data_IF_182348848467
#
_entry.id   IF_182348848467
#
_cell.length_a   1.000
_cell.length_b   1.000
_cell.length_c   1.000
_cell.angle_alpha   90.00
_cell.angle_beta   90.00
_cell.angle_gamma   90.00
#
_symmetry.space_group_name_H-M   'P 1'
#
loop_
_entity.id
_entity.type
_entity.pdbx_description
1 polymer ?
#
# COMPACT_ATOMS: atom_id res chain seq x y z
N UNK A 1 -11.55 -5.96 -18.90
CA UNK A 1 -10.68 -6.33 -19.61
C UNK A 1 -9.50 -6.96 -18.61
N UNK A 2 -9.22 -7.91 -18.32
CA UNK A 2 -8.67 -8.81 -17.52
C UNK A 2 -7.19 -8.43 -18.44
N UNK A 3 -6.02 -7.66 -17.37
CA UNK A 3 -4.49 -7.93 -17.98
C UNK A 3 -4.23 -9.17 -17.31
N UNK A 4 -3.94 -10.22 -17.93
CA UNK A 4 -3.19 -11.29 -17.09
C UNK A 4 -1.89 -10.97 -17.38
N UNK A 5 -0.84 -10.85 -16.27
CA UNK A 5 0.46 -10.75 -16.66
C UNK A 5 1.30 -11.84 -16.16
N UNK A 6 2.14 -12.74 -16.40
CA UNK A 6 2.28 -14.00 -16.23
C UNK A 6 3.08 -13.74 -15.33
N UNK A 7 4.14 -12.36 -14.97
CA UNK A 7 4.82 -12.14 -13.54
C UNK A 7 4.22 -11.66 -12.58
N UNK A 8 3.00 -10.83 -12.75
CA UNK A 8 2.17 -10.58 -11.31
C UNK A 8 0.31 -11.01 -11.41
N UNK A 9 -0.03 -11.92 -10.69
CA UNK A 9 -1.37 -12.63 -10.67
C UNK A 9 -2.24 -11.43 -10.38
N UNK A 10 -3.01 -10.79 -11.54
CA UNK A 10 -4.60 -10.28 -11.50
C UNK A 10 -4.06 -8.67 -10.98
N UNK A 11 -3.90 -7.70 -11.82
CA UNK A 11 -4.31 -6.40 -12.04
C UNK A 11 -5.52 -6.84 -12.59
N UNK A 12 -6.98 -6.27 -11.98
CA UNK A 12 -8.18 -6.80 -12.55
C UNK A 12 -8.80 -4.89 -12.97
N UNK A 13 -9.24 -4.82 -14.39
CA UNK A 13 -9.79 -3.29 -14.39
C UNK A 13 -10.92 -3.71 -14.81
N UNK A 14 -12.01 -3.13 -14.21
CA UNK A 14 -13.46 -3.06 -14.81
C UNK A 14 -14.27 -1.89 -15.08
N UNK A 15 -14.03 -1.05 -15.94
CA UNK A 15 -14.28 -0.28 -16.52
C UNK A 15 -16.08 0.30 -16.11
N UNK A 16 -16.62 1.01 -15.26
CA UNK A 16 -18.52 0.81 -15.12
C UNK A 16 -19.20 1.55 -16.37
N UNK A 17 -19.82 0.80 -16.96
CA UNK A 17 -20.21 1.05 -18.18
C UNK A 17 -21.16 2.51 -18.27
N UNK A 18 -21.12 3.29 -16.73
CA UNK A 18 -22.17 4.38 -16.68
C UNK A 18 -21.19 5.57 -17.26
N UNK A 19 -22.07 7.02 -17.36
CA UNK A 19 -21.39 8.15 -17.61
C UNK A 19 -20.32 9.03 -16.34
N UNK A 20 -20.65 8.33 -15.54
CA UNK A 20 -19.73 9.13 -14.42
C UNK A 20 -18.32 8.89 -14.82
N UNK A 21 -17.56 8.31 -15.59
CA UNK A 21 -16.07 8.23 -16.12
C UNK A 21 -15.43 7.66 -14.98
N UNK A 22 -16.31 6.46 -14.12
CA UNK A 22 -15.45 5.60 -12.87
C UNK A 22 -15.00 4.63 -13.44
N UNK A 23 -13.80 3.83 -13.48
CA UNK A 23 -13.36 2.90 -13.12
C UNK A 23 -13.18 1.74 -11.71
N UNK A 24 -13.49 0.38 -12.20
CA UNK A 24 -13.20 -0.07 -10.55
C UNK A 24 -11.96 -0.72 -11.32
N UNK A 25 -10.93 -0.82 -10.55
CA UNK A 25 -9.66 -1.45 -10.68
C UNK A 25 -9.36 -2.40 -9.17
N UNK A 26 -9.14 -3.15 -9.63
CA UNK A 26 -8.10 -4.18 -7.93
C UNK A 26 -6.47 -3.92 -8.65
N UNK A 27 -5.66 -3.89 -7.39
CA UNK A 27 -4.51 -4.08 -7.03
C UNK A 27 -3.73 -5.68 -6.10
N UNK A 28 -3.22 -6.26 -6.45
CA UNK A 28 -3.01 -7.25 -5.99
C UNK A 28 -1.63 -6.98 -4.60
N UNK A 29 -1.78 -7.30 -3.58
CA UNK A 29 -0.20 -7.28 -3.27
C UNK A 29 1.06 -8.28 -3.80
N UNK A 30 2.12 -7.98 -3.86
CA UNK A 30 3.28 -8.53 -4.61
C UNK A 30 3.34 -9.96 -3.52
N UNK A 31 4.42 -11.00 -3.89
CA UNK A 31 4.85 -12.01 -3.63
C UNK A 31 6.02 -12.02 -2.23
N UNK A 32 6.15 -12.32 -1.29
CA UNK A 32 6.92 -12.14 -0.51
C UNK A 32 6.80 -10.59 0.24
N UNK A 33 5.73 -9.98 0.32
CA UNK A 33 5.49 -8.57 1.02
C UNK A 33 5.07 -8.89 1.90
N UNK A 34 4.30 -7.62 3.06
CA UNK A 34 3.53 -7.69 3.89
C UNK A 34 1.96 -8.06 3.25
N UNK A 35 2.14 -7.60 2.14
CA UNK A 35 0.72 -7.40 1.05
C UNK A 35 -0.05 -8.17 0.85
N UNK A 36 0.94 -9.58 0.15
CA UNK A 36 1.05 -10.63 0.00
C UNK A 36 -0.70 -11.48 0.13
N UNK A 37 -1.53 -12.01 -0.87
CA UNK A 37 -2.67 -12.63 -0.27
C UNK A 37 -3.77 -11.51 -0.35
N UNK A 38 -3.64 -10.16 -0.16
CA UNK A 38 -4.48 -9.18 -0.48
C UNK A 38 -5.25 -9.10 -1.92
N UNK A 39 -6.34 -8.34 -2.13
CA UNK A 39 -7.00 -7.90 -3.27
C UNK A 39 -7.44 -6.83 -3.45
N UNK A 40 -7.00 -6.02 -3.20
CA UNK A 40 -7.22 -4.50 -2.87
C UNK A 40 -7.77 -3.39 -3.72
N UNK A 41 -9.65 -3.37 -3.56
CA UNK A 41 -10.39 -2.04 -4.45
C UNK A 41 -9.85 -1.01 -5.14
N UNK A 42 -9.78 -0.93 -5.49
CA UNK A 42 -9.20 0.54 -5.74
C UNK A 42 -10.14 1.23 -7.45
N UNK A 43 -10.57 2.65 -7.21
CA UNK A 43 -11.54 3.69 -7.73
C UNK A 43 -10.68 4.42 -8.78
N UNK A 44 -10.77 4.17 -9.78
CA UNK A 44 -10.18 5.46 -10.80
C UNK A 44 -11.48 6.58 -11.26
N UNK A 45 -11.35 7.64 -11.11
CA UNK A 45 -12.15 8.64 -11.85
C UNK A 45 -11.67 9.06 -12.76
N UNK A 46 -11.43 9.36 -13.93
CA UNK A 46 -11.45 9.98 -15.25
C UNK A 46 -12.52 11.09 -15.03
N UNK A 47 -11.78 12.52 -15.09
CA UNK A 47 -12.29 13.66 -15.25
C UNK A 47 -12.65 13.93 -16.99
N UNK A 48 -13.32 15.52 -16.92
CA UNK A 48 -13.37 15.95 -18.41
C UNK A 48 -12.17 16.17 -18.90
N UNK A 49 -11.26 16.63 -17.99
CA UNK A 49 -10.02 16.68 -18.59
C UNK A 49 -9.31 15.53 -18.90
N UNK A 50 -9.15 14.51 -18.46
CA UNK A 50 -8.60 13.53 -19.28
C UNK A 50 -8.12 13.22 -20.84
N UNK A 51 -6.98 13.05 -21.33
CA UNK A 51 -5.84 12.80 -20.45
C UNK A 51 -5.10 13.79 -20.01
N UNK A 52 -5.64 15.10 -20.52
CA UNK A 52 -4.37 16.28 -19.73
C UNK A 52 -3.85 16.03 -18.38
N UNK A 53 -5.31 16.08 -17.79
CA UNK A 53 -5.20 15.61 -16.19
C UNK A 53 -5.19 13.97 -15.89
N UNK A 54 -4.40 13.51 -14.83
CA UNK A 54 -4.68 12.50 -14.10
C UNK A 54 -5.82 11.95 -13.64
N UNK A 55 -6.33 10.59 -13.99
CA UNK A 55 -7.42 10.09 -13.07
C UNK A 55 -7.24 10.40 -11.45
N UNK A 56 -7.71 9.99 -10.64
CA UNK A 56 -8.05 9.89 -9.29
C UNK A 56 -7.96 9.12 -8.95
N UNK A 57 -7.26 8.21 -7.92
CA UNK A 57 -6.94 7.11 -7.65
C UNK A 57 -7.44 6.93 -6.45
N UNK A 58 -8.29 6.17 -5.91
CA UNK A 58 -8.64 5.60 -4.63
C UNK A 58 -8.91 4.25 -3.84
N UNK A 59 -8.19 4.40 -2.56
CA UNK A 59 -9.00 2.69 -1.91
C UNK A 59 -9.87 2.95 -1.21
N UNK A 60 -10.37 2.85 -0.75
CA UNK A 60 -11.31 2.18 0.27
C UNK A 60 -11.41 3.66 1.54
N UNK A 61 -11.96 4.28 1.71
CA UNK A 61 -11.46 5.23 3.25
C UNK A 61 -10.90 4.41 4.54
N UNK A 62 -10.08 5.25 4.93
CA UNK A 62 -9.35 4.57 5.97
C UNK A 62 -8.53 3.53 5.57
N UNK A 63 -8.34 3.36 4.83
CA UNK A 63 -7.10 2.43 4.03
C UNK A 63 -5.93 3.08 4.25
N UNK A 64 -4.79 1.69 5.63
CA UNK A 64 -3.53 1.99 5.76
C UNK A 64 -2.50 2.07 5.23
N UNK A 65 -1.95 2.90 4.71
CA UNK A 65 -0.34 3.31 3.69
C UNK A 65 0.23 4.56 4.01
N UNK A 66 1.50 5.03 4.26
CA UNK A 66 1.80 6.44 4.36
C UNK A 66 1.46 7.14 3.23
N UNK A 67 1.50 6.57 1.99
CA UNK A 67 1.12 7.64 0.98
C UNK A 67 -0.60 7.92 0.34
N UNK A 68 -1.10 7.17 1.24
CA UNK A 68 -2.55 7.30 1.14
C UNK A 68 -3.35 8.51 1.80
N UNK A 69 -4.08 8.94 1.56
CA UNK A 69 -4.57 10.12 2.35
C UNK A 69 -5.77 9.12 3.68
N UNK A 70 -6.36 9.77 3.88
CA UNK A 70 -7.05 8.99 4.90
C UNK A 70 -9.14 8.96 4.14
N UNK A 71 -8.74 9.77 3.28
CA UNK A 71 -10.30 9.61 2.46
C UNK A 71 -9.70 9.03 0.96
N UNK A 72 -9.11 8.02 0.76
CA UNK A 72 -8.21 7.18 0.20
C UNK A 72 -7.61 7.05 -1.24
N UNK A 73 -7.43 8.65 -0.96
CA UNK A 73 -6.66 9.24 -1.88
C UNK A 73 -5.74 8.54 -2.49
N UNK A 74 -4.93 8.37 -3.58
CA UNK A 74 -3.31 7.65 -3.55
C UNK A 74 -2.35 8.97 -3.79
N UNK A 75 -1.58 9.29 -3.23
CA UNK A 75 -0.78 10.11 -3.40
C UNK A 75 0.77 9.75 -4.24
N UNK A 76 0.73 9.56 -5.49
CA UNK A 76 1.97 8.78 -6.34
C UNK A 76 2.34 10.09 -7.24
N UNK A 77 3.61 10.49 -7.63
CA UNK A 77 3.98 11.53 -8.93
C UNK A 77 3.32 11.52 -9.93
N UNK A 78 3.45 9.49 -10.62
CA UNK A 78 2.68 9.78 -11.84
C UNK A 78 0.58 9.99 -12.17
N UNK A 79 0.19 10.33 -10.68
CA UNK A 79 -0.88 10.72 -10.57
C UNK A 79 -1.02 12.14 -10.36
N UNK A 80 0.12 12.92 -9.94
CA UNK A 80 0.22 13.89 -10.32
C UNK A 80 0.32 15.35 -11.21
N UNK A 81 -0.52 16.06 -11.78
CA UNK A 81 -0.23 17.05 -12.91
C UNK A 81 1.26 17.79 -12.90
N UNK A 82 1.53 18.51 -11.95
CA UNK A 82 2.93 19.09 -11.55
C UNK A 82 4.23 18.14 -11.45
N UNK A 83 4.01 16.81 -11.70
CA UNK A 83 5.41 16.28 -10.74
C UNK A 83 5.54 15.46 -11.82
N UNK A 84 4.81 13.67 -11.65
CA UNK A 84 5.24 12.80 -13.09
C UNK A 84 3.91 12.53 -14.12
N UNK A 85 2.52 13.00 -14.00
CA UNK A 85 2.02 12.72 -15.21
C UNK A 85 2.22 13.36 -16.81
N UNK A 86 2.12 12.09 -17.53
CA UNK A 86 2.35 12.69 -18.67
C UNK A 86 1.15 11.78 -19.17
N UNK A 87 -0.18 12.77 -20.77
CA UNK A 87 -1.20 12.01 -21.08
C UNK A 87 -0.94 10.63 -21.53
N UNK A 88 0.60 10.01 -22.04
CA UNK A 88 1.07 8.32 -22.71
C UNK A 88 0.85 8.05 -21.66
N UNK A 89 0.63 8.15 -20.06
CA UNK A 89 0.57 7.19 -19.14
C UNK A 89 -0.35 6.36 -18.83
N UNK A 90 -0.47 5.10 -19.02
CA UNK A 90 -1.41 4.19 -19.35
C UNK A 90 -2.22 3.56 -17.92
N UNK A 91 -3.50 3.23 -17.84
CA UNK A 91 -4.12 2.36 -16.72
C UNK A 91 -3.06 1.42 -16.56
N UNK A 92 -2.88 0.51 -16.83
CA UNK A 92 -1.74 -0.44 -16.48
C UNK A 92 -0.52 0.20 -15.75
N UNK A 93 0.04 1.29 -16.61
CA UNK A 93 1.26 1.89 -15.80
C UNK A 93 0.82 2.30 -14.08
N UNK A 94 -0.35 3.07 -14.09
CA UNK A 94 -0.74 3.06 -12.92
C UNK A 94 -1.45 2.18 -12.32
N UNK A 95 -1.69 1.12 -12.63
CA UNK A 95 -1.96 -0.02 -11.70
C UNK A 95 -0.65 -0.56 -10.99
N UNK A 96 0.22 -0.74 -11.81
CA UNK A 96 1.56 -1.08 -11.62
C UNK A 96 2.56 -0.52 -10.28
N UNK A 97 2.01 0.78 -10.91
CA UNK A 97 3.22 2.25 -9.86
C UNK A 97 2.39 2.12 -8.45
N UNK A 98 0.63 1.77 -8.74
CA UNK A 98 0.40 1.25 -7.51
C UNK A 98 0.72 0.08 -6.59
N UNK A 99 0.82 -1.02 -7.20
CA UNK A 99 1.54 -1.94 -6.45
C UNK A 99 2.74 -1.42 -5.82
N UNK A 100 3.18 -1.35 -6.65
CA UNK A 100 5.07 -0.74 -6.39
C UNK A 100 5.38 0.28 -5.16
N UNK A 101 4.29 0.99 -5.28
CA UNK A 101 3.99 2.29 -4.04
C UNK A 101 3.65 1.20 -2.46
N UNK A 102 2.75 0.09 -2.67
CA UNK A 102 2.46 -0.34 -1.85
C UNK A 102 3.63 -1.20 -0.75
N UNK A 103 4.34 -1.97 -1.97
CA UNK A 103 5.45 -2.64 -1.39
C UNK A 103 6.74 -1.59 -0.88
N UNK A 104 6.71 -0.41 -2.02
CA UNK A 104 8.12 0.60 -1.81
C UNK A 104 7.26 1.83 -1.20
N UNK A 105 6.48 2.23 -0.07
CA UNK A 105 6.18 3.66 0.61
C UNK A 105 7.42 4.50 0.20
N UNK A 106 6.84 5.80 -0.37
CA UNK A 106 7.93 6.84 -0.66
C UNK A 106 7.61 7.52 0.60
N UNK A 107 8.78 7.54 1.68
CA UNK A 107 8.89 8.59 2.93
C UNK A 107 9.06 10.40 2.76
N UNK A 108 9.06 10.54 1.20
CA UNK A 108 9.53 11.99 1.22
C UNK A 108 7.93 12.81 0.66
N UNK A 109 6.97 11.73 0.43
CA UNK A 109 5.91 12.57 0.35
C UNK A 109 4.68 12.00 0.63
N UNK A 110 4.66 12.35 2.58
CA UNK A 110 3.65 10.95 3.20
C UNK A 110 2.05 11.71 2.81
N UNK A 111 0.86 11.11 2.83
CA UNK A 111 -0.13 11.50 2.51
C UNK A 111 -0.76 11.09 4.43
N UNK A 112 -0.25 10.49 4.92
CA UNK A 112 -0.86 9.47 6.62
C UNK A 112 0.13 9.88 7.53
N UNK A 113 -0.37 10.69 8.27
CA UNK A 113 0.78 11.11 9.71
C UNK A 113 1.30 9.64 10.12
N UNK A 114 -0.03 8.61 10.43
CA UNK A 114 0.35 7.92 11.60
C UNK A 114 1.37 6.87 10.71
N UNK A 115 0.61 6.07 9.45
CA UNK A 115 1.52 5.54 8.47
C UNK A 115 2.60 6.01 8.43
N UNK A 116 3.20 7.10 8.21
CA UNK A 116 4.45 7.42 8.20
C UNK A 116 5.32 7.12 9.33
N UNK A 117 4.98 7.85 10.67
CA UNK A 117 5.72 7.55 11.40
C UNK A 117 6.19 5.99 11.98
N UNK A 118 4.82 5.23 11.72
CA UNK A 118 5.41 3.84 12.14
C UNK A 118 6.23 3.11 11.02
N UNK A 119 6.16 3.77 9.93
CA UNK A 119 6.91 3.09 8.50
C UNK A 119 8.38 3.47 8.76
N UNK A 120 8.60 4.49 9.00
CA UNK A 120 10.07 5.41 9.27
C UNK A 120 11.01 4.78 9.90
N UNK A 121 10.12 3.69 10.96
CA UNK A 121 10.63 2.68 11.90
C UNK A 121 11.41 1.55 11.04
N UNK A 122 10.41 0.79 10.59
CA UNK A 122 10.50 0.03 9.84
C UNK A 122 12.59 -0.04 8.57
N UNK A 123 12.07 1.39 8.05
CA UNK A 123 13.35 1.62 7.14
C UNK A 123 14.74 1.45 8.44
N UNK A 124 14.93 2.04 9.57
CA UNK A 124 15.93 2.04 10.49
C UNK A 124 16.15 0.74 10.78
N UNK A 125 15.68 -0.21 10.55
CA UNK A 125 15.41 -1.70 11.36
C UNK A 125 15.14 -2.85 10.08
N UNK A 126 16.02 -2.77 8.94
CA UNK A 126 15.81 -3.20 7.72
C UNK A 126 16.19 -5.10 7.42
N UNK A 127 16.62 -5.54 8.92
CA UNK A 127 16.91 -6.81 9.09
C UNK A 127 15.93 -7.75 9.34
N UNK A 128 14.88 -7.04 10.51
CA UNK A 128 14.25 -7.82 10.82
C UNK A 128 13.12 -8.37 10.16
N UNK A 129 13.41 -9.60 9.57
CA UNK A 129 12.36 -10.12 8.82
C UNK A 129 11.42 -10.95 9.08
N UNK A 130 9.91 -11.50 8.74
CA UNK A 130 9.25 -12.10 9.30
C UNK A 130 9.11 -12.96 10.12
N UNK A 131 10.10 -13.47 10.05
CA UNK A 131 10.45 -14.92 10.92
C UNK A 131 11.02 -14.69 12.35
N UNK A 132 11.73 -13.54 12.55
CA UNK A 132 12.05 -12.88 13.61
C UNK A 132 11.57 -12.27 14.70
N UNK A 133 10.84 -11.52 13.96
CA UNK A 133 9.74 -10.46 15.32
C UNK A 133 9.27 -11.37 16.55
N UNK A 134 8.66 -12.78 16.10
CA UNK A 134 8.09 -13.11 17.36
C UNK A 134 9.09 -13.84 18.20
N UNK A 135 10.10 -14.38 17.75
CA UNK A 135 10.96 -15.05 18.24
C UNK A 135 11.90 -13.90 19.37
N UNK A 136 12.07 -13.08 18.90
CA UNK A 136 12.78 -11.85 19.18
C UNK A 136 11.72 -10.72 20.43
N UNK A 137 10.42 -10.72 20.19
CA UNK A 137 9.44 -9.74 21.07
C UNK A 137 9.56 -10.96 22.41
N UNK A 138 9.44 -11.88 22.06
CA UNK A 138 9.49 -13.03 23.16
C UNK A 138 10.73 -13.12 24.09
N UNK A 139 11.60 -12.74 23.37
CA UNK A 139 13.04 -13.21 24.19
C UNK A 139 13.41 -11.60 24.67
N UNK A 140 12.78 -10.34 24.04
CA UNK A 140 12.68 -8.80 24.17
C UNK A 140 11.74 -9.24 25.66
N UNK A 141 10.72 -9.32 25.95
CA UNK A 141 9.79 -9.14 26.63
C UNK A 141 10.22 -10.21 28.01
N UNK A 142 11.08 -11.47 27.72
CA UNK A 142 12.00 -12.08 29.10
C UNK A 142 12.87 -11.23 29.67
N UNK A 143 13.82 -10.43 28.17
CA UNK A 143 14.81 -9.88 28.88
C UNK A 143 14.56 -8.15 30.13
N UNK A 144 13.26 -7.71 29.69
CA UNK A 144 12.70 -6.39 30.05
C UNK A 144 12.87 -6.69 31.48
N UNK A 145 12.32 -8.05 32.10
CA UNK A 145 12.19 -8.46 33.53
C UNK A 145 13.31 -8.35 34.49
N UNK A 146 14.69 -7.81 33.81
CA UNK A 146 15.52 -7.82 34.84
C UNK A 146 15.70 -5.71 34.73
N UNK A 147 16.04 -5.57 33.71
CA UNK A 147 16.77 -3.72 33.08
C UNK A 147 15.85 -2.84 32.78
N UNK A 148 15.68 -1.78 33.67
CA UNK A 148 15.42 -0.26 33.68
C UNK A 148 16.01 0.13 33.32
N UNK A 149 15.82 0.68 31.73
CA UNK A 149 16.64 1.46 30.69
C UNK A 149 17.18 1.16 29.29
N UNK A 150 16.23 1.15 28.25
CA UNK A 150 16.57 1.14 27.07
C UNK A 150 15.18 1.96 26.43
N UNK A 151 15.41 2.98 25.73
CA UNK A 151 14.44 3.42 24.82
C UNK A 151 14.39 2.83 23.77
N UNK A 152 15.23 1.97 22.76
CA UNK A 152 14.85 1.05 21.47
C UNK A 152 13.90 0.23 21.81
N UNK A 153 13.30 -0.03 22.40
CA UNK A 153 12.10 -1.27 22.57
C UNK A 153 10.87 -0.07 22.24
N UNK A 154 10.43 1.00 21.97
CA UNK A 154 9.55 1.77 21.85
C UNK A 154 9.51 1.42 19.69
N UNK A 155 10.65 2.03 19.51
CA UNK A 155 10.68 2.25 17.71
C UNK A 155 10.83 0.57 17.33
N UNK A 156 11.24 -0.45 17.42
CA UNK A 156 10.65 -1.66 17.38
C UNK A 156 9.61 -2.11 17.65
N UNK A 157 8.77 -1.70 18.33
CA UNK A 157 7.65 -2.22 18.36
C UNK A 157 6.60 -1.74 17.56
N UNK A 158 7.58 -0.27 16.78
CA UNK A 158 6.43 0.68 15.85
C UNK A 158 6.17 0.24 14.66
N UNK A 159 7.66 -0.62 14.33
CA UNK A 159 8.15 -0.92 12.92
C UNK A 159 7.04 -2.60 13.18
N UNK A 160 7.21 -2.97 14.09
CA UNK A 160 6.43 -4.23 14.18
C UNK A 160 4.86 -4.07 14.34
N UNK A 161 4.61 -2.82 14.84
CA UNK A 161 2.97 -2.59 14.75
C UNK A 161 2.17 -2.28 12.90
N UNK A 162 2.97 -0.87 12.60
CA UNK A 162 3.37 -1.11 11.07
C UNK A 162 3.30 -2.25 10.02
N UNK A 163 3.80 -3.43 10.11
CA UNK A 163 3.77 -4.56 9.27
C UNK A 163 2.77 -5.54 10.11
N UNK A 164 1.92 -5.35 11.49
CA UNK A 164 1.00 -6.46 11.83
C UNK A 164 -0.47 -5.49 11.21
N UNK A 165 -0.75 -4.35 11.23
CA UNK A 165 -1.78 -3.34 10.10
C UNK A 165 -1.64 -3.66 9.17
N UNK A 166 -0.36 -3.59 8.10
CA UNK A 166 -0.58 -3.59 6.77
C UNK A 166 -1.10 -5.75 6.66
N UNK A 167 -0.20 -6.48 7.38
CA UNK A 167 -1.27 -8.03 7.11
C UNK A 167 -2.46 -8.11 7.69
N UNK A 168 -3.05 -7.49 8.67
CA UNK A 168 -4.47 -7.11 9.02
C UNK A 168 -4.87 -6.39 8.03
N UNK A 169 -4.92 -5.53 7.32
CA UNK A 169 -5.41 -5.01 6.44
C UNK A 169 -5.55 -5.85 5.04
N UNK A 170 -4.08 -6.98 4.54
CA UNK A 170 -4.26 -7.70 3.31
C UNK A 170 -5.39 -8.74 3.66
N UNK A 171 -5.29 -9.35 4.89
CA UNK A 171 -6.54 -10.51 5.16
C UNK A 171 -8.23 -10.08 4.78
N UNK A 172 -8.18 -8.26 4.96
CA UNK A 172 -9.72 -7.88 5.26
C UNK A 172 -10.15 -7.84 3.48
N UNK A 173 -8.68 -8.01 2.56
CA UNK A 173 -8.89 -7.81 1.21
C UNK A 173 -8.89 -9.26 0.83
N UNK A 174 -9.44 -10.58 0.82
CA UNK A 174 -8.71 -11.42 0.76
C UNK A 174 -8.97 -11.68 -0.87
N UNK A 175 -8.34 -12.92 -1.79
CA UNK A 175 -8.69 -13.08 -3.34
C UNK A 175 -10.06 -13.54 -3.52
N UNK A 176 -10.55 -13.09 -4.64
CA UNK A 176 -11.75 -13.42 -5.27
C UNK A 176 -11.00 -15.17 -5.81
N UNK A 177 -12.28 -15.83 -4.45
CA UNK A 177 -12.56 -17.22 -4.93
C UNK A 177 -13.46 -17.29 -6.18
N UNK A 178 -12.83 -18.28 -7.17
CA UNK A 178 -13.50 -18.39 -8.69
C UNK A 178 -14.05 -17.44 -9.72
N UNK A 179 -13.78 -17.56 -10.39
CA UNK A 179 -15.07 -17.54 -11.83
C UNK A 179 -13.77 -18.16 -13.11
#
# INVERSE_FOLDING_TARGET
MTLINSKYPILTLSLRPDSSGQGIGRVCGSFQTDWEGGYFPLTLHFSEDYPSKPPKCKFPQGFFHPNVYPSGTVCLSILNEDSGWRPAITVKQILVGIQDLLDQPNPADPAQTEGYHLFIQVLKFPVFDSLCLELELTIIKKTKQTDTNLSATDNTQDAAEYKRRVRQQAKQYPPLVGY
#
